data_IF_595319955212
#
_entry.id   IF_595319955212
#
_cell.length_a   1.000
_cell.length_b   1.000
_cell.length_c   1.000
_cell.angle_alpha   90.00
_cell.angle_beta   90.00
_cell.angle_gamma   90.00
#
_symmetry.space_group_name_H-M   'P 1'
#
loop_
_entity.id
_entity.type
_entity.pdbx_description
1 polymer ?
#
# COMPACT_ATOMS: atom_id res chain seq x y z
N UNK A 1 20.59 -0.25 1.04
CA UNK A 1 20.29 -1.46 2.07
C UNK A 1 18.74 -2.42 1.86
N UNK A 2 18.88 -3.94 1.03
CA UNK A 2 18.15 -4.58 1.09
C UNK A 2 16.66 -5.01 2.00
N UNK A 3 15.30 -4.94 1.86
CA UNK A 3 14.57 -5.56 2.58
C UNK A 3 14.05 -6.89 2.06
N UNK A 4 14.03 -7.66 3.25
CA UNK A 4 13.24 -9.02 3.38
C UNK A 4 11.86 -9.21 3.92
N UNK A 5 11.29 -10.32 3.66
CA UNK A 5 10.28 -10.90 4.47
C UNK A 5 10.52 -11.66 5.70
N UNK A 6 10.18 -12.21 6.57
CA UNK A 6 10.08 -12.88 7.64
C UNK A 6 8.67 -13.31 8.70
N UNK A 7 8.61 -14.29 9.14
CA UNK A 7 7.61 -14.81 9.55
C UNK A 7 7.99 -14.56 11.26
N UNK A 8 6.92 -14.14 12.27
CA UNK A 8 7.17 -14.03 13.72
C UNK A 8 7.87 -15.38 14.29
N UNK A 9 7.70 -16.43 14.26
CA UNK A 9 8.10 -17.83 14.40
C UNK A 9 9.54 -17.85 14.22
N UNK A 10 10.25 -17.10 12.65
CA UNK A 10 11.80 -17.54 12.25
C UNK A 10 12.52 -16.66 13.66
N UNK A 11 11.85 -16.12 14.59
CA UNK A 11 12.70 -15.32 14.89
C UNK A 11 13.12 -16.83 16.73
N UNK A 12 14.42 -16.21 16.98
CA UNK A 12 14.84 -17.24 18.52
C UNK A 12 15.94 -16.67 19.17
N UNK A 13 16.60 -17.51 19.72
CA UNK A 13 18.20 -17.32 20.42
C UNK A 13 19.35 -18.36 19.71
N UNK A 14 20.26 -17.80 19.62
CA UNK A 14 21.28 -19.03 19.18
C UNK A 14 21.49 -19.89 20.27
N UNK A 15 22.99 -20.32 20.39
CA UNK A 15 23.37 -20.98 21.42
C UNK A 15 24.32 -20.22 22.60
N UNK A 16 24.21 -18.90 21.84
CA UNK A 16 25.06 -17.94 23.15
C UNK A 16 24.22 -16.64 23.71
N UNK A 17 23.17 -17.21 23.22
CA UNK A 17 21.57 -16.26 23.80
C UNK A 17 21.05 -15.05 23.10
N UNK A 18 21.72 -14.78 21.99
CA UNK A 18 21.94 -14.01 20.58
C UNK A 18 20.59 -14.00 20.06
N UNK A 19 19.57 -12.86 19.90
CA UNK A 19 18.69 -12.54 18.97
C UNK A 19 18.97 -12.95 17.41
N UNK A 20 18.64 -13.99 16.67
CA UNK A 20 18.69 -14.63 15.45
C UNK A 20 17.35 -14.89 14.62
N UNK A 21 17.27 -14.06 13.52
CA UNK A 21 16.44 -14.59 12.54
C UNK A 21 16.92 -15.51 11.57
N UNK A 22 15.55 -16.31 11.10
CA UNK A 22 16.16 -17.50 9.68
C UNK A 22 15.01 -16.97 8.82
N UNK A 23 15.85 -16.77 8.17
CA UNK A 23 15.24 -16.64 6.30
C UNK A 23 15.28 -17.71 5.35
N UNK A 24 14.32 -17.91 4.78
CA UNK A 24 13.92 -19.41 4.31
C UNK A 24 13.14 -19.20 2.87
N UNK A 25 12.94 -20.15 2.78
CA UNK A 25 11.83 -20.57 0.85
C UNK A 25 12.57 -19.34 0.32
N UNK A 26 11.49 -18.89 -0.51
CA UNK A 26 11.37 -17.82 -1.45
C UNK A 26 12.66 -16.27 -1.12
N UNK A 27 11.98 -16.19 0.32
CA UNK A 27 13.19 -14.97 0.33
C UNK A 27 14.48 -15.31 0.58
N UNK A 28 15.34 -16.08 1.27
CA UNK A 28 16.56 -16.96 1.01
C UNK A 28 17.08 -17.00 -0.54
N UNK A 29 16.20 -17.78 -1.35
CA UNK A 29 16.00 -17.70 -2.37
C UNK A 29 16.77 -16.16 -3.23
N UNK A 30 15.68 -15.38 -2.82
CA UNK A 30 16.11 -13.73 -3.79
C UNK A 30 17.88 -13.55 -2.85
N UNK A 31 17.51 -13.61 -1.57
CA UNK A 31 19.23 -13.16 -0.49
C UNK A 31 20.06 -13.72 -1.58
N UNK A 32 20.32 -14.97 -1.33
CA UNK A 32 21.47 -15.90 -1.70
C UNK A 32 21.56 -15.96 -2.89
N UNK A 33 20.78 -16.40 -4.24
CA UNK A 33 20.95 -16.34 -5.33
C UNK A 33 20.58 -14.93 -6.78
N UNK A 34 19.32 -14.31 -5.99
CA UNK A 34 19.03 -13.10 -6.87
C UNK A 34 20.07 -11.72 -6.35
N UNK A 35 20.03 -11.72 -5.25
CA UNK A 35 21.03 -10.15 -4.47
C UNK A 35 22.35 -10.48 -4.34
N UNK A 36 22.72 -12.18 -4.65
CA UNK A 36 23.82 -12.32 -3.38
C UNK A 36 24.64 -11.63 -2.29
N UNK A 37 23.25 -11.75 -1.79
CA UNK A 37 24.13 -11.29 -0.29
C UNK A 37 25.10 -12.04 0.14
N UNK A 38 26.36 -10.97 1.09
CA UNK A 38 27.47 -11.84 1.73
C UNK A 38 26.79 -12.27 3.29
N UNK A 39 27.78 -12.75 3.60
CA UNK A 39 27.88 -13.00 5.42
C UNK A 39 28.34 -11.53 5.61
N UNK A 40 28.23 -11.05 6.74
CA UNK A 40 28.56 -9.73 7.30
C UNK A 40 28.06 -8.36 6.60
N UNK A 41 26.55 -8.67 5.42
CA UNK A 41 26.19 -7.43 4.98
C UNK A 41 25.21 -7.54 6.18
N UNK A 42 24.66 -6.14 5.92
CA UNK A 42 23.70 -5.60 6.68
C UNK A 42 22.65 -5.71 5.41
N UNK A 43 20.93 -6.27 6.17
CA UNK A 43 19.90 -6.05 6.08
C UNK A 43 18.95 -5.41 6.67
N UNK A 44 17.78 -5.40 6.39
CA UNK A 44 16.53 -5.32 6.93
C UNK A 44 15.57 -6.48 6.30
N UNK A 45 14.54 -6.47 7.66
CA UNK A 45 13.73 -7.72 7.16
C UNK A 45 12.60 -7.23 8.38
N UNK A 46 11.27 -7.41 7.66
CA UNK A 46 10.08 -6.64 7.80
C UNK A 46 8.79 -8.05 7.98
N UNK A 47 8.08 -8.51 9.62
CA UNK A 47 6.82 -9.22 9.58
C UNK A 47 5.39 -8.36 8.79
N UNK A 48 5.97 -7.05 8.11
CA UNK A 48 4.58 -7.02 7.29
C UNK A 48 3.55 -6.51 8.13
N UNK A 49 3.82 -6.47 10.06
CA UNK A 49 2.58 -5.80 10.92
C UNK A 49 3.18 -4.84 11.58
N UNK A 50 4.34 -4.13 11.05
CA UNK A 50 4.63 -2.96 11.87
C UNK A 50 6.21 -3.06 12.50
N UNK A 51 6.69 -4.60 12.70
CA UNK A 51 8.21 -4.85 12.73
C UNK A 51 9.29 -4.74 11.63
N UNK A 52 10.16 -4.13 12.27
CA UNK A 52 11.54 -4.55 11.15
C UNK A 52 12.65 -4.48 12.23
N UNK A 53 13.19 -5.55 11.60
CA UNK A 53 14.86 -5.70 12.42
C UNK A 53 15.76 -5.39 11.23
N UNK A 54 17.21 -4.74 11.67
CA UNK A 54 18.24 -4.17 11.34
C UNK A 54 18.63 -5.78 11.89
N UNK A 55 19.59 -6.75 10.79
CA UNK A 55 19.80 -7.49 10.95
C UNK A 55 21.50 -7.73 10.23
N UNK A 56 22.45 -8.43 10.49
CA UNK A 56 23.59 -8.66 9.64
C UNK A 56 24.02 -10.54 9.61
N UNK A 57 23.69 -10.74 8.50
CA UNK A 57 23.85 -12.37 7.89
C UNK A 57 25.17 -12.79 8.42
N UNK A 58 24.79 -13.40 9.14
CA UNK A 58 25.96 -14.95 9.81
C UNK A 58 26.41 -15.71 9.45
N UNK A 59 25.22 -16.43 8.42
CA UNK A 59 25.13 -17.33 7.85
C UNK A 59 24.02 -17.95 6.33
N UNK A 60 24.69 -17.99 5.09
CA UNK A 60 23.89 -18.74 3.85
C UNK A 60 24.34 -20.10 3.69
N UNK A 61 23.38 -20.91 4.52
CA UNK A 61 23.36 -22.12 4.04
C UNK A 61 22.27 -22.51 2.71
N UNK A 62 22.33 -23.87 2.56
CA UNK A 62 21.80 -24.83 1.18
C UNK A 62 20.20 -23.74 0.87
N UNK A 63 19.34 -23.88 1.81
CA UNK A 63 17.67 -23.64 2.05
C UNK A 63 17.13 -22.55 2.84
N UNK A 64 18.43 -21.58 3.78
CA UNK A 64 18.03 -21.06 4.79
C UNK A 64 19.38 -20.24 5.08
N UNK A 65 18.83 -18.75 5.26
CA UNK A 65 19.82 -17.76 5.80
C UNK A 65 19.66 -17.60 6.99
N UNK A 66 20.61 -17.27 8.36
CA UNK A 66 20.93 -16.98 9.85
C UNK A 66 21.31 -15.59 9.92
N UNK A 67 20.33 -14.55 10.47
CA UNK A 67 20.80 -12.94 10.23
C UNK A 67 20.93 -13.22 12.20
N UNK A 68 21.96 -12.38 12.82
CA UNK A 68 22.02 -11.79 13.78
C UNK A 68 20.73 -10.34 13.97
N UNK A 69 20.12 -10.59 14.77
CA UNK A 69 19.06 -9.29 14.94
C UNK A 69 20.25 -8.08 15.74
N UNK A 70 20.44 -7.00 15.09
CA UNK A 70 20.99 -6.02 15.66
C UNK A 70 19.79 -4.71 16.42
N UNK A 71 18.79 -4.52 16.00
CA UNK A 71 18.23 -3.66 16.01
C UNK A 71 16.62 -3.68 15.79
N UNK A 72 15.74 -3.73 16.55
CA UNK A 72 14.23 -3.75 16.08
C UNK A 72 13.69 -2.14 16.44
N UNK A 73 12.95 -2.19 14.77
CA UNK A 73 12.34 -0.39 14.76
C UNK A 73 10.72 -1.23 14.66
N UNK A 74 9.73 -0.23 14.84
CA UNK A 74 8.36 -0.11 14.70
C UNK A 74 8.00 0.73 13.58
N UNK A 75 6.91 0.12 13.09
CA UNK A 75 6.22 1.12 12.37
C UNK A 75 7.20 2.07 11.37
N UNK A 76 8.23 1.83 11.07
CA UNK A 76 9.58 1.59 10.39
C UNK A 76 8.79 2.86 9.01
N UNK A 77 8.72 3.61 8.74
CA UNK A 77 8.47 4.39 7.28
C UNK A 77 6.92 4.45 6.55
N UNK A 78 6.19 4.30 8.19
CA UNK A 78 4.61 4.47 7.70
C UNK A 78 4.57 6.14 7.46
N UNK A 79 3.37 6.26 6.99
CA UNK A 79 2.93 8.05 6.59
C UNK A 79 2.08 8.52 8.06
N UNK A 80 2.53 9.55 8.60
CA UNK A 80 2.22 9.98 9.68
C UNK A 80 0.31 10.14 9.56
N UNK A 81 -0.22 10.26 8.28
CA UNK A 81 -1.69 9.83 8.41
C UNK A 81 -2.71 8.07 7.84
N UNK A 82 -3.07 8.03 8.57
CA UNK A 82 -3.81 6.70 7.84
C UNK A 82 -4.91 7.48 6.78
N UNK A 83 -4.32 6.31 6.04
CA UNK A 83 -5.63 6.46 4.33
C UNK A 83 -5.50 5.64 3.71
N UNK A 84 -7.11 5.55 2.82
CA UNK A 84 -7.22 4.29 1.89
C UNK A 84 -7.25 4.97 0.58
N UNK A 85 -7.09 4.37 -0.55
CA UNK A 85 -7.21 4.50 -1.84
C UNK A 85 -8.18 3.23 -2.42
N UNK A 86 -9.15 3.76 -2.98
CA UNK A 86 -10.20 2.93 -3.55
C UNK A 86 -10.52 3.41 -4.86
N UNK A 87 -9.82 2.13 -5.89
CA UNK A 87 -9.29 2.58 -7.07
C UNK A 87 -10.76 1.71 -7.75
N UNK A 88 -11.73 2.39 -8.83
CA UNK A 88 -12.62 1.04 -9.56
C UNK A 88 -11.65 0.42 -10.34
N UNK A 89 -12.03 -1.01 -11.47
CA UNK A 89 -11.69 -1.26 -11.83
C UNK A 89 -10.59 -0.78 -13.20
N UNK A 90 -9.69 -0.82 -13.37
CA UNK A 90 -8.96 -0.57 -14.55
C UNK A 90 -8.78 -1.30 -15.74
N UNK A 91 -9.05 -1.51 -17.33
CA UNK A 91 -8.11 -2.23 -17.96
C UNK A 91 -7.04 -1.41 -19.07
N UNK A 92 -5.79 -1.74 -18.90
CA UNK A 92 -5.39 -3.21 -18.73
C UNK A 92 -5.06 -3.11 -16.88
N UNK A 93 -4.97 -4.39 -16.59
CA UNK A 93 -4.95 -4.15 -15.18
C UNK A 93 -3.42 -3.92 -14.37
N UNK A 94 -2.79 -3.51 -15.67
CA UNK A 94 -1.07 -3.19 -15.11
C UNK A 94 -1.70 -1.80 -14.75
N UNK A 95 -2.40 -0.98 -15.17
CA UNK A 95 -2.72 0.24 -14.19
C UNK A 95 -3.14 0.02 -12.91
N UNK A 96 -3.94 -0.71 -12.63
CA UNK A 96 -4.19 -1.10 -11.11
C UNK A 96 -3.02 -1.19 -10.67
N UNK A 97 -2.58 -2.25 -11.14
CA UNK A 97 -1.05 -2.69 -10.62
C UNK A 97 0.03 -1.59 -10.47
N UNK A 98 0.16 -0.67 -11.04
CA UNK A 98 0.64 0.65 -11.24
C UNK A 98 0.40 1.70 -9.89
N UNK A 99 -0.92 1.58 -9.65
CA UNK A 99 -1.62 2.79 -8.57
C UNK A 99 -1.08 1.63 -7.48
N UNK A 100 -1.63 0.68 -7.37
CA UNK A 100 -1.37 -0.30 -6.04
C UNK A 100 0.29 -0.02 -5.63
N UNK A 101 0.91 -0.31 -6.21
CA UNK A 101 2.78 -0.13 -6.55
C UNK A 101 2.74 1.30 -5.82
N UNK A 102 2.71 2.43 -7.10
CA UNK A 102 3.44 3.67 -6.39
C UNK A 102 2.56 4.35 -5.58
N UNK A 103 1.22 4.17 -5.08
CA UNK A 103 0.44 4.55 -3.77
C UNK A 103 0.78 3.60 -2.09
N UNK A 104 1.49 2.18 -2.42
CA UNK A 104 2.04 1.81 -1.49
C UNK A 104 3.16 2.12 -1.35
N UNK A 105 4.60 2.66 -1.93
CA UNK A 105 5.38 3.57 -1.79
C UNK A 105 5.39 4.73 -1.33
N UNK A 106 3.86 5.03 -1.79
CA UNK A 106 3.67 6.93 -1.01
C UNK A 106 2.65 6.85 0.41
N UNK A 107 2.60 5.35 1.14
CA UNK A 107 2.71 5.41 2.46
C UNK A 107 0.59 4.60 2.56
N UNK A 108 0.31 4.72 1.20
CA UNK A 108 -1.42 4.30 1.69
C UNK A 108 -1.28 3.13 2.33
N UNK A 109 -2.30 2.70 3.03
CA UNK A 109 -2.73 1.85 4.60
C UNK A 109 -3.39 1.20 4.53
N UNK A 110 -4.26 1.42 3.00
CA UNK A 110 -5.41 0.54 2.86
C UNK A 110 -5.78 0.82 1.04
N UNK A 111 -6.29 -0.50 0.32
CA UNK A 111 -6.66 -0.25 -0.74
C UNK A 111 -7.97 -1.40 -1.02
N UNK A 112 -9.09 -0.16 -1.27
CA UNK A 112 -10.73 -0.87 -2.05
C UNK A 112 -10.57 -1.05 -3.87
N UNK A 113 -10.52 -1.91 -4.29
CA UNK A 113 -10.71 -2.10 -5.59
C UNK A 113 -11.87 -2.34 -5.55
N UNK A 114 -12.63 -1.94 -6.36
CA UNK A 114 -14.68 -2.13 -6.34
C UNK A 114 -14.50 -1.78 -8.09
N UNK A 115 -16.07 -2.42 -8.61
CA UNK A 115 -16.43 -2.31 -10.08
C UNK A 115 -17.52 -1.20 -9.97
N UNK A 116 -17.21 0.13 -10.94
CA UNK A 116 -18.14 1.07 -11.24
C UNK A 116 -19.01 0.72 -12.69
N UNK A 117 -19.95 1.49 -12.61
CA UNK A 117 -20.66 1.50 -13.68
C UNK A 117 -20.05 1.62 -15.06
N UNK A 118 -18.94 2.58 -15.38
CA UNK A 118 -18.25 2.53 -16.33
C UNK A 118 -16.55 1.79 -15.90
N UNK A 119 -17.18 0.81 -15.16
CA UNK A 119 -15.69 0.03 -14.91
C UNK A 119 -15.70 -1.00 -16.09
N UNK A 120 -14.76 -1.46 -16.55
CA UNK A 120 -14.78 -2.85 -17.65
C UNK A 120 -15.01 -4.25 -16.64
N UNK A 121 -15.39 -5.14 -16.73
CA UNK A 121 -15.50 -5.99 -16.06
C UNK A 121 -13.96 -6.92 -16.15
N UNK A 122 -13.33 -6.48 -14.72
CA UNK A 122 -12.30 -7.41 -14.63
C UNK A 122 -12.42 -8.46 -13.57
N UNK A 123 -12.14 -9.80 -13.35
CA UNK A 123 -11.98 -10.49 -12.02
C UNK A 123 -10.01 -10.64 -11.86
N UNK A 124 -9.43 -9.83 -10.78
CA UNK A 124 -8.22 -9.50 -10.81
C UNK A 124 -7.83 -10.94 -9.97
N UNK A 125 -7.07 -11.22 -10.14
CA UNK A 125 -5.79 -12.16 -9.60
C UNK A 125 -5.17 -11.51 -7.93
N UNK A 126 -5.95 -11.86 -7.39
CA UNK A 126 -5.69 -11.37 -5.64
C UNK A 126 -4.30 -11.40 -5.84
N UNK A 127 -3.79 -13.25 -5.66
CA UNK A 127 -1.97 -13.19 -5.83
C UNK A 127 -1.02 -12.17 -6.18
N UNK A 128 -1.70 -11.98 -7.39
CA UNK A 128 -0.62 -11.15 -8.06
C UNK A 128 -0.54 -9.84 -8.06
N UNK A 129 -2.18 -9.19 -7.15
CA UNK A 129 -2.23 -7.76 -6.76
C UNK A 129 -1.25 -7.58 -5.42
N UNK A 130 -1.31 -8.86 -4.12
CA UNK A 130 -0.84 -8.72 -2.91
C UNK A 130 1.21 -8.56 -3.46
N UNK A 131 1.16 -9.49 -5.05
CA UNK A 131 2.79 -9.93 -4.91
C UNK A 131 3.45 -8.13 -5.37
N UNK A 132 2.64 -7.95 -6.38
CA UNK A 132 2.62 -5.84 -6.21
C UNK A 132 3.18 -5.62 -4.97
N UNK A 133 1.96 -5.22 -4.35
CA UNK A 133 2.15 -4.69 -2.53
C UNK A 133 3.12 -4.96 -2.13
N UNK A 134 3.43 -6.40 -1.91
CA UNK A 134 4.99 -7.01 -1.26
C UNK A 134 6.19 -6.36 -1.65
N UNK A 135 6.23 -6.22 -3.09
CA UNK A 135 7.63 -5.68 -3.52
C UNK A 135 7.66 -4.03 -3.35
N UNK A 136 6.48 -3.44 -3.52
CA UNK A 136 6.49 -1.87 -3.45
C UNK A 136 6.56 -1.45 -1.62
N UNK A 137 6.24 -2.56 -0.62
CA UNK A 137 6.76 -2.63 0.57
C UNK A 137 8.40 -2.90 1.12
N UNK A 138 8.52 -3.73 0.12
CA UNK A 138 10.10 -3.91 -0.08
C UNK A 138 10.90 -2.94 0.03
N UNK A 139 10.59 -2.46 -1.20
CA UNK A 139 11.29 -1.56 -2.43
C UNK A 139 11.49 -0.24 -1.32
N UNK A 140 10.11 0.49 -0.55
CA UNK A 140 9.98 1.61 0.16
C UNK A 140 10.36 1.22 1.53
N UNK A 141 10.71 0.34 1.94
CA UNK A 141 11.59 0.00 3.53
C UNK A 141 10.33 0.07 4.26
N UNK A 142 9.40 -0.07 3.91
CA UNK A 142 7.96 0.01 5.11
C UNK A 142 7.70 -0.98 5.90
N UNK A 143 7.62 -1.37 6.57
CA UNK A 143 6.97 -2.07 8.14
C UNK A 143 5.79 -2.90 7.96
N UNK A 144 4.63 -1.79 7.47
CA UNK A 144 3.65 -2.75 7.05
C UNK A 144 3.26 -2.81 5.79
N UNK A 145 2.50 -4.25 5.62
CA UNK A 145 1.63 -4.68 4.24
C UNK A 145 -0.18 -3.50 4.26
N UNK A 146 -0.07 -3.02 3.00
CA UNK A 146 -1.71 -2.58 2.91
C UNK A 146 -2.55 -3.49 2.80
N UNK A 147 -3.47 -3.17 3.59
CA UNK A 147 -4.75 -4.58 3.55
C UNK A 147 -5.24 -4.14 2.08
N UNK A 148 -5.18 -4.83 1.42
CA UNK A 148 -5.98 -5.19 0.25
C UNK A 148 -7.73 -5.82 0.25
N UNK A 149 -8.45 -5.35 -0.19
CA UNK A 149 -9.41 -5.59 -0.45
C UNK A 149 -10.49 -5.34 -1.52
N UNK A 150 -11.10 -6.33 -2.46
CA UNK A 150 -12.19 -6.76 -3.43
C UNK A 150 -13.37 -6.64 -3.38
N UNK A 151 -13.86 -5.38 -3.83
CA UNK A 151 -15.84 -5.58 -3.41
C UNK A 151 -16.16 -5.75 -5.04
N UNK A 152 -17.21 -6.00 -5.06
CA UNK A 152 -18.08 -6.43 -5.96
C UNK A 152 -18.31 -5.41 -6.69
N UNK A 153 -18.58 -4.00 -6.07
CA UNK A 153 -19.34 -2.69 -6.53
C UNK A 153 -19.15 -1.52 -5.66
N UNK A 154 -19.23 -0.64 -6.00
CA UNK A 154 -19.20 0.80 -5.38
C UNK A 154 -20.12 0.79 -3.72
N UNK A 155 -21.40 0.36 -4.48
CA UNK A 155 -21.57 0.23 -2.99
C UNK A 155 -21.60 -0.48 -1.91
N UNK A 156 -20.47 -1.70 -1.76
CA UNK A 156 -20.11 -2.27 -0.97
C UNK A 156 -18.35 -1.63 -0.39
N UNK A 157 -18.17 -0.57 -0.78
CA UNK A 157 -17.40 0.67 -0.50
C UNK A 157 -18.18 1.56 0.76
N UNK A 158 -19.25 1.71 0.58
CA UNK A 158 -19.87 2.34 1.99
C UNK A 158 -19.39 1.87 3.13
N UNK A 159 -20.10 0.68 3.53
CA UNK A 159 -19.95 -0.05 5.29
C UNK A 159 -18.28 -0.24 5.32
N UNK A 160 -17.19 -0.06 4.26
CA UNK A 160 -16.06 0.02 4.78
C UNK A 160 -15.49 1.66 5.00
N UNK A 161 -16.03 2.47 4.78
CA UNK A 161 -16.06 4.20 4.53
C UNK A 161 -16.04 4.55 5.69
N UNK A 162 -16.91 4.01 6.76
CA UNK A 162 -17.33 4.51 8.05
C UNK A 162 -16.84 5.09 8.73
N UNK A 163 -15.67 4.58 9.26
CA UNK A 163 -14.25 4.92 10.19
C UNK A 163 -13.32 6.16 9.38
N UNK A 164 -13.41 6.48 8.41
CA UNK A 164 -12.79 7.43 8.12
C UNK A 164 -13.23 8.89 8.41
N UNK A 165 -12.34 9.71 9.19
CA UNK A 165 -13.00 11.32 9.19
C UNK A 165 -13.34 12.02 8.15
N UNK A 166 -12.71 11.74 6.96
CA UNK A 166 -12.61 12.55 5.62
C UNK A 166 -12.75 11.41 4.13
N UNK A 167 -14.06 11.62 4.07
CA UNK A 167 -14.41 10.72 2.71
C UNK A 167 -14.56 11.79 1.16
N UNK A 168 -13.57 11.43 0.42
CA UNK A 168 -13.38 11.91 -1.04
C UNK A 168 -13.65 11.35 -1.97
N UNK A 169 -14.34 11.69 -2.94
CA UNK A 169 -14.55 11.66 -4.29
C UNK A 169 -13.86 12.22 -5.63
N UNK A 170 -13.32 11.80 -5.95
CA UNK A 170 -12.03 12.38 -6.88
C UNK A 170 -12.79 12.90 -8.20
N UNK A 171 -13.41 13.21 -8.61
CA UNK A 171 -13.90 14.08 -9.69
C UNK A 171 -13.92 15.56 -10.58
N UNK A 172 -13.95 15.24 -11.86
CA UNK A 172 -12.78 16.30 -12.88
C UNK A 172 -13.96 17.59 -12.98
N UNK A 173 -15.34 17.04 -12.85
CA UNK A 173 -16.24 18.18 -12.37
C UNK A 173 -16.34 18.99 -11.74
N UNK A 174 -15.81 18.59 -10.60
CA UNK A 174 -15.70 19.15 -9.13
C UNK A 174 -15.32 20.59 -9.07
N UNK A 175 -15.98 21.37 -7.94
CA UNK A 175 -15.55 23.16 -8.22
C UNK A 175 -14.56 23.15 -7.43
N UNK A 176 -14.72 22.40 -5.98
CA UNK A 176 -13.20 22.29 -4.82
C UNK A 176 -12.06 21.48 -5.65
N UNK A 177 -11.26 22.16 -5.45
CA UNK A 177 -9.54 21.98 -5.73
C UNK A 177 -9.29 21.41 -4.14
N UNK A 178 -8.42 19.97 -4.23
CA UNK A 178 -8.31 19.18 -3.17
C UNK A 178 -7.17 19.69 -2.25
N UNK A 179 -6.41 20.05 -3.06
CA UNK A 179 -5.29 21.19 -2.08
C UNK A 179 -5.69 21.69 -1.15
N UNK A 180 -6.45 22.53 -1.32
CA UNK A 180 -7.07 23.61 -0.27
C UNK A 180 -7.88 22.98 0.71
N UNK A 181 -8.09 21.57 0.65
CA UNK A 181 -8.93 20.98 1.46
C UNK A 181 -8.08 20.47 2.44
N UNK A 182 -6.98 19.62 1.85
CA UNK A 182 -6.07 19.07 2.30
C UNK A 182 -5.11 19.72 3.72
N UNK A 183 -5.08 21.17 3.25
CA UNK A 183 -3.93 22.08 4.16
C UNK A 183 -5.09 22.83 5.23
N UNK A 184 -6.25 22.18 5.37
CA UNK A 184 -6.64 22.11 7.06
C UNK A 184 -7.04 20.91 7.04
N UNK A 185 -6.33 20.04 6.78
CA UNK A 185 -6.85 18.81 7.71
C UNK A 185 -5.71 18.56 8.38
N UNK A 186 -5.39 17.89 9.80
CA UNK A 186 -4.91 17.79 10.40
C UNK A 186 -4.38 16.58 10.39
N UNK A 187 -3.13 15.89 10.44
CA UNK A 187 -2.20 14.45 10.27
C UNK A 187 -2.68 13.68 11.07
N UNK A 188 -3.78 13.55 11.96
CA UNK A 188 -4.46 12.74 12.70
C UNK A 188 -6.05 12.23 12.22
N UNK A 189 -6.44 12.79 10.93
CA UNK A 189 -7.22 12.81 10.41
C UNK A 189 -7.36 11.58 9.26
N UNK A 190 -8.08 10.05 9.75
CA UNK A 190 -7.79 9.82 8.46
C UNK A 190 -8.51 9.67 7.33
N UNK A 191 -8.50 9.26 6.53
CA UNK A 191 -8.90 9.58 4.89
C UNK A 191 -9.36 8.58 4.00
N UNK A 192 -10.15 8.45 3.58
CA UNK A 192 -10.63 7.71 2.37
C UNK A 192 -11.00 8.68 0.58
N UNK A 193 -9.88 7.88 -0.26
CA UNK A 193 -10.38 8.85 -1.25
C UNK A 193 -10.60 7.96 -2.36
N UNK A 194 -11.57 7.78 -3.08
CA UNK A 194 -12.18 7.57 -4.57
C UNK A 194 -11.92 7.58 -5.87
N UNK A 195 -11.26 6.40 -6.72
CA UNK A 195 -11.19 7.27 -7.72
C UNK A 195 -11.87 6.15 -8.81
N UNK A 196 -12.27 6.85 -9.76
CA UNK A 196 -13.58 6.24 -10.76
C UNK A 196 -12.45 5.76 -11.85
N UNK A 197 -13.13 4.72 -13.13
CA UNK A 197 -12.65 4.27 -13.91
C UNK A 197 -12.21 5.14 -15.06
N UNK A 198 -11.62 4.45 -16.12
CA UNK A 198 -11.10 6.00 -17.25
C UNK A 198 -12.46 6.62 -17.99
N UNK A 199 -13.70 5.91 -17.47
CA UNK A 199 -15.05 7.09 -18.32
C UNK A 199 -15.34 7.68 -17.08
N UNK A 200 -14.83 7.77 -15.89
CA UNK A 200 -14.94 8.41 -14.33
C UNK A 200 -16.19 7.87 -13.85
N UNK A 201 -16.88 8.33 -13.32
CA UNK A 201 -18.15 7.61 -12.05
C UNK A 201 -19.07 8.53 -13.03
N UNK A 202 -20.42 8.09 -12.96
CA UNK A 202 -21.65 8.32 -13.70
C UNK A 202 -22.22 9.42 -12.51
N UNK A 203 -23.34 10.12 -13.10
CA UNK A 203 -23.87 11.24 -12.42
C UNK A 203 -24.66 10.60 -10.97
N UNK A 204 -24.83 8.98 -11.37
CA UNK A 204 -25.90 8.83 -10.00
C UNK A 204 -24.86 7.90 -9.39
N UNK A 205 -23.91 7.36 -9.61
CA UNK A 205 -22.53 7.50 -8.90
C UNK A 205 -21.61 8.03 -7.60
N UNK A 206 -21.93 9.73 -8.37
CA UNK A 206 -21.55 10.50 -7.51
C UNK A 206 -22.73 10.76 -6.43
N UNK A 207 -23.70 10.89 -7.32
CA UNK A 207 -25.05 11.43 -6.15
C UNK A 207 -25.01 10.84 -4.67
N UNK A 208 -25.14 9.18 -4.99
CA UNK A 208 -24.85 8.30 -4.19
C UNK A 208 -23.80 8.67 -3.20
N UNK A 209 -22.75 8.94 -4.04
CA UNK A 209 -21.72 9.24 -2.75
C UNK A 209 -21.71 10.31 -2.15
N UNK A 210 -22.20 11.20 -2.64
CA UNK A 210 -22.51 12.58 -2.18
C UNK A 210 -23.81 12.58 -0.52
N UNK A 211 -24.67 12.06 -0.70
CA UNK A 211 -25.77 11.40 -0.40
C UNK A 211 -25.11 9.83 1.36
N UNK A 212 -24.02 9.64 1.04
CA UNK A 212 -23.18 8.92 1.40
C UNK A 212 -22.35 9.34 2.40
N UNK A 213 -22.35 10.56 2.51
CA UNK A 213 -21.07 11.93 2.93
C UNK A 213 -19.70 11.85 2.36
N UNK A 214 -19.37 11.99 0.83
CA UNK A 214 -18.36 11.48 0.16
C UNK A 214 -18.56 12.95 0.02
N UNK A 215 -17.08 13.71 -0.01
CA UNK A 215 -16.82 15.38 -0.72
C UNK A 215 -16.39 14.93 -1.79
N UNK A 216 -16.87 15.97 -3.13
CA UNK A 216 -16.17 15.79 -4.27
C UNK A 216 -14.89 16.69 -4.78
N UNK A 217 -14.12 16.27 -5.03
CA UNK A 217 -12.92 17.39 -5.46
C UNK A 217 -12.02 17.02 -6.67
N UNK A 218 -11.89 18.37 -7.27
CA UNK A 218 -10.87 18.26 -8.36
C UNK A 218 -9.54 18.14 -7.64
N UNK A 219 -8.98 17.24 -8.50
CA UNK A 219 -6.99 17.57 -8.64
C UNK A 219 -6.50 18.06 -9.58
N UNK A 220 -7.07 19.42 -9.72
CA UNK A 220 -6.71 20.24 -10.67
C UNK A 220 -7.33 20.50 -12.28
N UNK A 221 -6.89 21.61 -12.78
CA UNK A 221 -7.28 21.81 -14.40
C UNK A 221 -6.90 20.56 -15.46
N UNK A 222 -5.91 20.28 -15.48
CA UNK A 222 -5.44 19.15 -15.97
C UNK A 222 -6.60 17.69 -15.95
N UNK A 223 -6.95 17.23 -17.20
CA UNK A 223 -7.25 15.54 -17.23
C UNK A 223 -6.21 14.34 -16.78
N UNK A 224 -6.73 13.81 -15.85
CA UNK A 224 -5.57 12.54 -15.23
C UNK A 224 -6.12 11.44 -15.57
N UNK A 225 -5.36 10.45 -15.81
CA UNK A 225 -5.95 9.03 -16.16
C UNK A 225 -6.29 8.69 -14.59
N UNK A 226 -6.74 7.69 -14.08
CA UNK A 226 -7.21 6.94 -13.14
C UNK A 226 -5.98 6.44 -12.10
N UNK A 227 -4.87 5.72 -13.03
CA UNK A 227 -3.64 5.57 -11.99
C UNK A 227 -3.10 6.80 -11.68
N UNK A 228 -2.90 8.15 -12.60
CA UNK A 228 -1.82 9.18 -12.15
C UNK A 228 -2.98 9.85 -10.67
N UNK A 229 -4.40 10.10 -11.03
CA UNK A 229 -4.95 10.34 -10.13
C UNK A 229 -4.85 9.45 -8.55
N UNK A 230 -4.74 7.97 -8.66
CA UNK A 230 -4.59 7.20 -7.18
C UNK A 230 -2.67 8.08 -7.04
N UNK A 231 -2.31 8.28 -7.66
CA UNK A 231 -0.63 8.18 -7.14
C UNK A 231 -0.98 10.08 -6.32
N UNK A 232 -1.34 10.70 -7.54
CA UNK A 232 -1.35 12.04 -7.27
C UNK A 232 -2.28 12.62 -5.32
N UNK A 233 -2.86 11.72 -5.44
CA UNK A 233 -3.90 11.84 -4.32
C UNK A 233 -2.93 10.91 -2.87
N UNK A 234 -2.13 9.91 -3.10
CA UNK A 234 -1.81 9.06 -2.51
C UNK A 234 -0.64 10.59 -2.10
N UNK A 235 0.73 11.56 -3.09
CA UNK A 235 1.11 11.90 -2.52
C UNK A 235 1.04 13.21 -1.55
N UNK A 236 -0.12 13.53 -2.05
CA UNK A 236 -0.98 14.58 -1.13
C UNK A 236 -0.74 14.18 0.06
N UNK A 237 -1.73 13.05 0.27
CA UNK A 237 -2.25 12.74 1.64
C UNK A 237 -1.28 12.06 2.37
N UNK A 238 0.14 11.32 1.59
CA UNK A 238 1.25 10.39 2.51
C UNK A 238 2.49 11.75 2.65
N UNK A 239 2.06 13.01 2.51
CA UNK A 239 3.27 14.01 2.57
C UNK A 239 3.32 14.36 4.06
N UNK A 240 4.85 14.13 4.01
CA UNK A 240 5.39 13.81 6.01
C UNK A 240 5.17 14.69 6.67
#
# INVERSE_FOLDING_TARGET
MEQFIFKDESKSLDKHGKSILVIDEEEHFHLARVLRVRVGERILATNGNGKTCLCIVREIGKDKSVCEIIEEYRDLNLSLREYCIGIAMLKPMSKVELALEKCTELGAGRFLLFNSERSEKVNPRLERLQGVVRSAVKQSLQSRFPELIVTRNLKDVIPRSTNYDEKMVLHEKAVEVVDGHLSLLTKEKSVIALIGPEGGFSEDEIEFLLANGFKSFSLGKARLRSETAAIKIASLLGAY
#
